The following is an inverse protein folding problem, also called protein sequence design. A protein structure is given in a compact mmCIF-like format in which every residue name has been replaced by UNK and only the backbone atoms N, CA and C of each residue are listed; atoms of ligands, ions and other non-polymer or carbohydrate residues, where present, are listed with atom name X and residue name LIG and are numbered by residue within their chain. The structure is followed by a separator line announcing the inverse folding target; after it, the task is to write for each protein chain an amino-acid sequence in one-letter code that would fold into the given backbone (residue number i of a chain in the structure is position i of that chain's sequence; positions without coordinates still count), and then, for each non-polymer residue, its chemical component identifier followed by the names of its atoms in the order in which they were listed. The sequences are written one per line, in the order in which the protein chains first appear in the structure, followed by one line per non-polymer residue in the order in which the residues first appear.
data_IF_857592216767
#
_entry.id   IF_857592216767
#
_cell.length_a   1.000
_cell.length_b   1.000
_cell.length_c   1.000
_cell.angle_alpha   90.00
_cell.angle_beta   90.00
_cell.angle_gamma   90.00
#
_symmetry.space_group_name_H-M   'P 1'
#
loop_
_entity.id
_entity.type
_entity.pdbx_description
1 polymer ?
#
# COMPACT_ATOMS: atom_id res chain seq x y z
N UNK A 1 -55.50 -33.11 -16.42
CA UNK A 1 -53.87 -32.79 -16.75
C UNK A 1 -53.32 -31.97 -17.15
N UNK A 2 -53.78 -30.54 -17.21
CA UNK A 2 -53.11 -29.53 -17.81
C UNK A 2 -52.93 -28.43 -16.71
N UNK A 3 -53.53 -28.36 -15.73
CA UNK A 3 -53.19 -27.51 -14.73
C UNK A 3 -52.30 -27.68 -13.72
N UNK A 4 -51.50 -29.13 -13.62
CA UNK A 4 -50.48 -29.18 -12.86
C UNK A 4 -48.89 -29.01 -13.41
N UNK A 5 -48.99 -28.39 -14.71
CA UNK A 5 -47.71 -28.02 -15.46
C UNK A 5 -47.29 -26.25 -15.54
N UNK A 6 -48.25 -25.78 -15.20
CA UNK A 6 -48.57 -24.67 -14.84
C UNK A 6 -48.05 -23.86 -13.59
N UNK A 7 -48.07 -24.58 -12.35
CA UNK A 7 -47.44 -24.41 -10.85
C UNK A 7 -45.75 -24.21 -11.27
N UNK A 8 -44.86 -25.23 -12.27
CA UNK A 8 -43.62 -25.52 -12.05
C UNK A 8 -43.21 -24.13 -12.52
N UNK A 9 -43.45 -23.38 -13.24
CA UNK A 9 -42.91 -22.44 -13.64
C UNK A 9 -42.63 -20.83 -12.71
N UNK A 10 -43.20 -21.13 -11.88
CA UNK A 10 -43.36 -19.63 -10.84
C UNK A 10 -42.34 -20.01 -9.82
N UNK A 11 -41.11 -20.65 -10.02
CA UNK A 11 -40.50 -21.15 -8.93
C UNK A 11 -39.27 -20.43 -8.95
N UNK A 12 -38.62 -19.81 -9.73
CA UNK A 12 -37.52 -19.45 -10.70
C UNK A 12 -37.46 -18.06 -10.61
N UNK A 13 -38.01 -17.19 -9.81
CA UNK A 13 -37.97 -16.13 -9.17
C UNK A 13 -37.32 -15.84 -8.04
N UNK A 14 -36.29 -16.23 -7.32
CA UNK A 14 -35.37 -16.15 -5.84
C UNK A 14 -35.01 -14.43 -6.39
N UNK A 15 -35.37 -13.76 -5.50
CA UNK A 15 -34.53 -12.14 -5.29
C UNK A 15 -33.16 -12.83 -4.27
N UNK A 16 -32.20 -12.29 -5.29
CA UNK A 16 -30.57 -12.65 -4.71
C UNK A 16 -30.44 -11.11 -4.03
N UNK A 17 -31.15 -10.86 -3.10
CA UNK A 17 -31.27 -10.05 -1.92
C UNK A 17 -30.51 -10.80 -0.42
N UNK A 18 -29.42 -10.97 -0.18
CA UNK A 18 -28.87 -11.38 1.08
C UNK A 18 -27.73 -10.75 0.71
N UNK A 19 -27.11 -9.65 0.99
CA UNK A 19 -26.01 -8.88 1.13
C UNK A 19 -26.66 -8.51 2.81
N UNK A 20 -26.31 -9.53 3.18
CA UNK A 20 -26.11 -8.88 5.17
C UNK A 20 -24.57 -8.02 4.86
N UNK A 21 -24.45 -6.57 4.80
CA UNK A 21 -23.87 -6.02 5.18
C UNK A 21 -23.33 -6.11 6.67
N UNK A 22 -22.21 -7.11 7.01
CA UNK A 22 -21.71 -7.08 8.53
C UNK A 22 -21.26 -5.77 8.69
N UNK A 23 -22.03 -5.12 9.91
CA UNK A 23 -21.33 -3.86 10.91
C UNK A 23 -19.87 -3.93 10.77
N UNK A 24 -19.03 -3.90 9.92
CA UNK A 24 -17.76 -4.26 10.03
C UNK A 24 -17.38 -3.02 11.62
N UNK A 25 -17.59 -3.06 12.78
CA UNK A 25 -16.91 -2.79 13.52
C UNK A 25 -15.47 -2.76 13.53
N UNK A 26 -14.97 -2.08 11.91
CA UNK A 26 -14.30 -1.46 12.01
C UNK A 26 -14.78 0.08 12.44
N UNK A 27 -14.02 -0.02 14.06
CA UNK A 27 -13.91 1.29 14.67
C UNK A 27 -12.69 1.94 13.72
N UNK A 28 -13.43 2.90 13.02
CA UNK A 28 -12.61 3.59 12.07
C UNK A 28 -11.63 4.36 13.10
N UNK A 29 -10.28 3.74 13.33
CA UNK A 29 -9.26 4.51 14.06
C UNK A 29 -9.10 6.01 13.33
N UNK A 30 -9.29 6.68 14.22
CA UNK A 30 -9.15 8.09 14.00
C UNK A 30 -8.32 8.39 13.42
N UNK A 31 -8.19 9.02 11.99
CA UNK A 31 -6.92 9.15 11.40
C UNK A 31 -6.06 10.64 11.77
N UNK A 32 -6.93 10.66 12.95
CA UNK A 32 -6.09 11.85 13.55
C UNK A 32 -5.34 11.86 14.78
N UNK A 33 -4.88 10.70 15.53
CA UNK A 33 -3.69 10.84 16.18
C UNK A 33 -2.94 9.71 16.45
N UNK A 34 -2.05 9.38 15.28
CA UNK A 34 -1.09 8.33 15.08
C UNK A 34 0.41 9.52 15.02
N UNK A 35 1.10 10.24 15.59
CA UNK A 35 2.33 11.00 15.22
C UNK A 35 3.29 10.05 14.71
N UNK A 36 2.62 9.38 13.71
CA UNK A 36 3.83 7.90 13.02
C UNK A 36 4.45 8.69 12.05
N UNK A 37 5.82 9.09 12.88
CA UNK A 37 7.07 9.05 11.38
C UNK A 37 7.23 7.41 10.69
N UNK A 38 7.10 8.63 9.11
CA UNK A 38 6.93 7.53 8.10
C UNK A 38 8.24 7.83 7.24
N UNK A 39 9.34 6.20 7.13
CA UNK A 39 10.74 6.86 6.80
C UNK A 39 10.45 5.81 5.73
N UNK A 40 10.86 6.18 4.43
CA UNK A 40 11.11 5.90 3.26
C UNK A 40 12.52 5.74 2.72
N UNK A 41 12.39 4.07 2.56
CA UNK A 41 14.17 3.66 2.41
C UNK A 41 13.82 3.31 0.36
N UNK A 42 14.50 3.70 -0.37
CA UNK A 42 15.47 3.43 -1.38
C UNK A 42 16.81 2.70 -1.64
N UNK A 43 16.20 1.24 -1.58
CA UNK A 43 17.40 0.62 -1.61
C UNK A 43 18.24 0.09 -2.86
N UNK A 44 19.68 0.53 -3.27
CA UNK A 44 19.78 0.20 -4.29
C UNK A 44 21.43 -0.10 -4.32
N UNK A 45 21.84 -0.46 -5.22
CA UNK A 45 23.51 -0.80 -4.92
C UNK A 45 24.04 0.14 -5.79
N UNK A 46 25.62 -0.26 -5.85
CA UNK A 46 25.78 1.21 -6.46
C UNK A 46 26.24 1.32 -8.11
N UNK A 47 26.17 0.12 -8.66
CA UNK A 47 25.90 -0.30 -10.21
C UNK A 47 24.22 0.63 -10.00
N UNK A 48 24.34 1.22 -10.90
CA UNK A 48 22.76 1.43 -11.72
C UNK A 48 22.64 2.29 -12.85
N UNK A 49 21.64 1.90 -13.79
CA UNK A 49 21.31 2.51 -15.02
C UNK A 49 20.68 3.86 -14.72
N UNK A 50 20.12 4.38 -15.94
CA UNK A 50 19.63 5.54 -15.99
C UNK A 50 18.47 5.33 -15.21
N UNK A 51 17.14 4.61 -15.65
CA UNK A 51 16.14 4.32 -15.50
C UNK A 51 16.12 4.19 -13.76
N UNK A 52 16.97 3.60 -13.18
CA UNK A 52 17.13 3.47 -11.62
C UNK A 52 17.20 4.86 -10.91
N UNK A 53 17.93 5.32 -11.39
CA UNK A 53 18.17 6.98 -10.89
C UNK A 53 17.25 7.57 -11.12
N UNK A 54 16.28 7.71 -12.44
CA UNK A 54 15.04 8.45 -12.60
C UNK A 54 14.14 7.91 -11.52
N UNK A 55 13.74 6.67 -11.47
CA UNK A 55 13.24 5.86 -10.41
C UNK A 55 13.31 6.77 -8.98
N UNK A 56 14.02 6.56 -8.73
CA UNK A 56 14.80 7.22 -7.17
C UNK A 56 14.42 8.55 -6.93
N UNK A 57 14.48 9.29 -8.13
CA UNK A 57 14.04 10.39 -8.07
C UNK A 57 13.23 11.17 -8.40
N UNK A 58 12.20 10.10 -8.87
CA UNK A 58 11.11 10.63 -8.84
C UNK A 58 10.09 9.99 -7.89
N UNK A 59 10.38 9.42 -7.37
CA UNK A 59 9.73 8.78 -5.74
C UNK A 59 10.29 9.40 -4.80
N UNK A 60 11.32 10.44 -4.81
CA UNK A 60 11.09 11.68 -3.68
C UNK A 60 10.67 12.72 -4.12
N UNK A 61 10.44 13.08 -5.33
CA UNK A 61 10.16 14.26 -5.62
C UNK A 61 8.40 13.97 -5.39
N UNK A 62 8.21 12.61 -5.84
CA UNK A 62 6.33 12.25 -5.41
C UNK A 62 5.68 12.78 -3.66
N UNK A 63 7.21 12.17 -3.14
CA UNK A 63 6.72 12.55 -1.49
C UNK A 63 6.87 13.94 -1.32
N UNK A 64 7.71 14.84 -2.07
CA UNK A 64 7.69 16.23 -1.96
C UNK A 64 6.23 16.97 -1.91
N UNK A 65 5.62 16.11 -3.46
CA UNK A 65 4.84 16.87 -4.28
C UNK A 65 3.72 16.64 -3.66
N UNK A 66 3.23 15.15 -3.34
CA UNK A 66 2.26 14.79 -2.76
C UNK A 66 1.62 14.89 -1.29
N UNK A 67 2.91 14.93 -0.38
CA UNK A 67 2.79 15.39 0.74
C UNK A 67 3.87 16.65 1.76
N UNK A 68 3.76 17.86 1.07
CA UNK A 68 4.36 18.65 1.07
C UNK A 68 4.79 18.98 2.60
N UNK A 69 3.38 19.06 3.38
CA UNK A 69 3.61 19.37 4.98
C UNK A 69 4.23 18.49 5.33
N UNK A 70 3.84 17.44 5.85
CA UNK A 70 4.45 16.21 6.24
C UNK A 70 6.25 16.11 6.06
N UNK A 71 6.29 16.51 4.72
CA UNK A 71 7.78 15.67 4.29
C UNK A 71 8.60 17.50 4.91
N UNK A 72 7.77 18.62 4.79
CA UNK A 72 8.74 19.69 5.87
C UNK A 72 8.72 19.29 6.95
N UNK A 73 7.85 19.18 7.38
CA UNK A 73 7.88 18.90 9.01
C UNK A 73 8.20 17.79 9.40
N UNK A 74 9.21 17.20 8.27
CA UNK A 74 9.74 15.88 8.68
C UNK A 74 9.09 14.63 9.11
N UNK A 75 7.92 14.59 9.31
CA UNK A 75 6.91 13.29 9.64
C UNK A 75 6.81 12.49 8.37
N UNK A 76 7.19 12.89 7.03
CA UNK A 76 7.52 11.44 5.78
C UNK A 76 9.31 12.49 5.81
N UNK A 77 10.05 11.00 5.79
CA UNK A 77 11.40 11.05 5.16
C UNK A 77 11.82 10.52 3.95
N UNK A 78 12.90 10.52 3.42
CA UNK A 78 13.18 9.52 2.48
C UNK A 78 14.55 9.46 2.42
N UNK A 79 15.13 7.89 2.02
CA UNK A 79 16.48 8.15 2.39
C UNK A 79 16.88 6.99 0.83
N UNK A 80 18.35 6.82 0.18
CA UNK A 80 18.79 6.28 -0.22
C UNK A 80 19.67 5.67 -0.01
N UNK A 81 19.42 3.87 -0.32
CA UNK A 81 20.41 3.22 0.88
C UNK A 81 21.20 2.46 0.35
N UNK A 82 22.62 2.68 0.32
CA UNK A 82 23.53 1.98 -0.69
C UNK A 82 23.83 0.48 -0.08
N UNK A 83 23.60 -0.92 -0.40
CA UNK A 83 23.82 -1.72 0.00
C UNK A 83 25.16 -2.55 -0.11
N UNK A 84 26.03 -1.91 -1.13
CA UNK A 84 27.70 -2.14 -0.88
C UNK A 84 28.19 -1.37 0.12
N UNK A 85 27.32 -0.46 1.18
CA UNK A 85 28.50 0.26 1.42
C UNK A 85 27.74 -0.91 3.36
N UNK A 86 29.18 -0.18 3.74
CA UNK A 86 29.33 -1.61 5.45
C UNK A 86 27.75 -0.84 6.37
N UNK A 87 28.07 0.60 6.13
CA UNK A 87 27.13 1.47 7.08
C UNK A 87 25.60 1.15 6.90
N UNK A 88 25.28 0.27 5.69
CA UNK A 88 23.85 0.13 5.42
C UNK A 88 23.38 -1.07 6.20
N UNK A 89 24.31 -2.14 5.93
CA UNK A 89 24.19 -3.59 6.33
C UNK A 89 23.34 -3.67 7.49
N UNK A 90 23.84 -3.45 8.55
CA UNK A 90 22.45 -3.66 9.70
C UNK A 90 21.39 -2.93 9.43
N UNK A 91 20.81 -1.88 8.91
CA UNK A 91 19.80 -1.54 8.31
C UNK A 91 18.80 -2.82 7.34
N UNK A 92 20.04 -3.00 5.88
CA UNK A 92 18.85 -3.58 5.35
C UNK A 92 18.74 -5.17 6.29
N UNK A 93 20.03 -5.92 6.91
CA UNK A 93 19.26 -7.25 7.69
C UNK A 93 17.95 -6.79 8.51
N UNK A 94 17.77 -5.93 9.00
CA UNK A 94 17.09 -5.55 10.09
C UNK A 94 15.84 -5.10 9.44
N UNK A 95 15.53 -4.80 8.15
CA UNK A 95 14.32 -5.13 7.71
C UNK A 95 14.48 -6.02 6.61
N UNK A 96 15.09 -7.37 6.48
CA UNK A 96 15.11 -8.35 5.41
C UNK A 96 15.26 -7.95 4.11
N UNK A 97 15.99 -6.90 3.72
CA UNK A 97 16.46 -6.42 2.55
C UNK A 97 17.75 -6.77 2.29
N UNK A 98 17.94 -7.82 0.69
CA UNK A 98 18.45 -8.20 -0.08
C UNK A 98 19.09 -7.75 -1.72
N UNK A 99 18.49 -6.42 -1.96
CA UNK A 99 18.41 -6.25 -3.02
C UNK A 99 18.11 -5.52 -3.51
N UNK A 100 18.06 -4.48 -4.84
CA UNK A 100 17.46 -3.34 -5.00
C UNK A 100 16.22 -3.43 -5.20
N UNK A 101 14.96 -1.89 -4.67
CA UNK A 101 13.84 -2.17 -4.45
C UNK A 101 13.33 -0.76 -4.66
#
# INVERSE_FOLDING_TARGET
MKTIRLFIASLLFIPIIACKAQPSDKQAKDPGNSSDKIEAFYFHFTARCTTCRTIEAKAKENLETLYPNHFKQGLITFQSVNLDEESSKPLAKRLGVSGQT
#
